data_IF_840768609540
#
_entry.id   IF_840768609540
#
_cell.length_a   1.000
_cell.length_b   1.000
_cell.length_c   1.000
_cell.angle_alpha   90.00
_cell.angle_beta   90.00
_cell.angle_gamma   90.00
#
_symmetry.space_group_name_H-M   'P 1'
#
loop_
_entity.id
_entity.type
_entity.pdbx_description
1 polymer ?
#
# COMPACT_ATOMS: atom_id res chain seq x y z
N UNK A 1 -4.40 28.18 -9.83
CA UNK A 1 -5.10 29.66 -9.29
C UNK A 1 -4.11 29.95 -8.13
N UNK A 2 -3.66 30.60 -7.70
CA UNK A 2 -3.31 31.29 -6.33
C UNK A 2 -4.12 31.25 -5.20
N UNK A 3 -4.24 31.67 -4.13
CA UNK A 3 -5.27 31.43 -3.06
C UNK A 3 -4.91 32.49 -2.19
N UNK A 4 -5.12 33.13 -1.43
CA UNK A 4 -5.07 33.60 -0.34
C UNK A 4 -4.56 32.74 1.10
N UNK A 5 -5.04 31.92 1.39
CA UNK A 5 -5.29 30.61 1.89
C UNK A 5 -3.82 29.51 1.79
N UNK A 6 -4.27 29.45 0.55
CA UNK A 6 -2.92 28.74 -0.35
C UNK A 6 -1.42 29.12 0.10
N UNK A 7 -1.06 30.67 0.11
CA UNK A 7 -0.08 31.24 0.76
C UNK A 7 0.24 31.30 2.19
N UNK A 8 -0.86 31.26 2.58
CA UNK A 8 -0.45 31.62 4.18
C UNK A 8 -0.29 29.77 4.71
N UNK A 9 -1.04 29.00 3.75
CA UNK A 9 -0.36 27.46 4.47
C UNK A 9 0.53 27.19 4.27
N UNK A 10 1.50 27.80 2.69
CA UNK A 10 2.52 27.36 2.38
C UNK A 10 3.55 28.13 3.40
N UNK A 11 3.28 29.32 3.71
CA UNK A 11 4.60 30.56 4.60
C UNK A 11 4.20 29.48 6.24
N UNK A 12 3.32 29.07 6.64
CA UNK A 12 3.23 28.87 7.86
C UNK A 12 3.92 27.39 7.70
N UNK A 13 4.05 25.93 6.64
CA UNK A 13 4.71 25.05 6.50
C UNK A 13 6.08 25.44 6.24
N UNK A 14 6.48 26.61 5.57
CA UNK A 14 8.31 26.84 5.54
C UNK A 14 8.66 27.48 6.50
N UNK A 15 7.93 27.97 7.35
CA UNK A 15 8.74 28.80 8.63
C UNK A 15 8.31 27.96 9.97
N UNK A 16 7.72 27.25 9.81
CA UNK A 16 7.29 26.66 11.33
C UNK A 16 7.79 24.95 11.61
N UNK A 17 7.34 24.63 10.32
CA UNK A 17 7.95 23.10 10.05
C UNK A 17 8.99 22.45 9.54
N UNK A 18 10.48 22.95 9.52
CA UNK A 18 11.36 22.62 8.74
C UNK A 18 11.21 21.58 7.79
N UNK A 19 10.01 21.78 6.72
CA UNK A 19 9.33 20.96 5.92
C UNK A 19 10.32 21.15 4.27
N UNK A 20 10.12 19.83 3.48
CA UNK A 20 11.15 20.72 2.76
C UNK A 20 10.22 20.76 1.62
N UNK A 21 10.76 21.55 -0.01
CA UNK A 21 10.26 21.88 -1.01
C UNK A 21 8.94 20.95 -1.47
N UNK A 22 9.32 19.96 -1.89
CA UNK A 22 8.56 18.93 -2.42
C UNK A 22 7.36 18.81 -1.55
N UNK A 23 7.63 18.39 -0.22
CA UNK A 23 6.54 18.35 0.51
C UNK A 23 5.57 19.35 1.12
N UNK A 24 6.37 20.37 1.19
CA UNK A 24 5.47 21.58 0.80
C UNK A 24 4.39 21.71 -0.44
N UNK A 25 4.98 21.41 -1.73
CA UNK A 25 4.50 21.38 -3.13
C UNK A 25 3.29 20.17 -2.87
N UNK A 26 3.64 19.11 -2.83
CA UNK A 26 2.44 18.25 -2.77
C UNK A 26 1.33 18.59 -1.45
N UNK A 27 1.83 18.94 -0.06
CA UNK A 27 0.68 19.01 0.90
C UNK A 27 -0.25 20.79 -0.12
N UNK A 28 0.11 21.02 -0.90
CA UNK A 28 -0.55 22.32 -1.37
C UNK A 28 -1.59 22.18 -2.49
N UNK A 29 -0.51 21.12 -3.40
CA UNK A 29 -1.34 20.66 -4.65
C UNK A 29 -3.34 20.10 -4.03
N UNK A 30 -3.38 19.70 -2.80
CA UNK A 30 -4.82 19.36 -2.80
C UNK A 30 -5.47 20.17 -1.59
N UNK A 31 -4.54 21.27 -1.45
CA UNK A 31 -5.24 22.18 -0.35
C UNK A 31 -6.29 23.22 -0.53
N UNK A 32 -7.62 22.97 -0.11
CA UNK A 32 -8.94 24.06 -0.79
C UNK A 32 -9.40 24.94 0.30
N UNK A 33 -8.01 25.43 0.58
CA UNK A 33 -8.64 26.42 2.45
C UNK A 33 -8.97 25.95 3.21
N UNK A 34 -8.93 27.25 3.98
CA UNK A 34 -10.08 26.80 5.55
C UNK A 34 -11.23 26.82 5.47
N UNK A 35 -11.89 27.14 4.63
CA UNK A 35 -13.18 27.36 4.81
C UNK A 35 -13.91 26.09 4.61
N UNK A 36 -14.87 25.60 5.46
CA UNK A 36 -15.91 24.15 5.68
C UNK A 36 -16.41 24.06 4.07
N UNK A 37 -16.41 23.28 3.66
CA UNK A 37 -16.63 23.15 2.14
C UNK A 37 -17.92 23.78 1.77
N UNK A 38 -18.19 24.82 0.97
CA UNK A 38 -18.80 25.11 0.03
C UNK A 38 -18.41 24.46 -1.51
N UNK A 39 -18.71 23.13 -0.88
CA UNK A 39 -18.60 22.27 -2.65
C UNK A 39 -20.59 22.49 -2.67
N UNK A 40 -20.73 23.11 -3.49
CA UNK A 40 -22.31 22.89 -4.67
C UNK A 40 -21.95 20.64 -5.08
N UNK A 41 -21.93 20.38 -4.30
CA UNK A 41 -22.24 18.79 -4.17
C UNK A 41 -23.67 18.71 -3.88
N UNK A 42 -24.60 18.54 -5.16
CA UNK A 42 -26.11 18.11 -4.56
C UNK A 42 -26.19 16.93 -3.28
N UNK A 43 -26.08 17.11 -1.87
CA UNK A 43 -26.36 16.54 -0.92
C UNK A 43 -27.65 15.78 -1.00
N UNK A 44 -27.06 14.72 -1.71
CA UNK A 44 -27.70 13.10 -1.33
C UNK A 44 -27.55 12.02 -0.54
N UNK A 45 -27.94 13.03 0.76
CA UNK A 45 -27.63 11.70 2.21
C UNK A 45 -26.51 11.67 2.68
N UNK A 46 -26.58 11.58 4.28
CA UNK A 46 -25.27 11.68 5.05
C UNK A 46 -25.10 9.78 4.63
N UNK A 47 -24.30 9.84 3.24
CA UNK A 47 -23.60 8.06 2.99
C UNK A 47 -22.90 8.17 4.15
N UNK A 48 -22.78 6.77 4.57
CA UNK A 48 -21.69 6.53 5.81
C UNK A 48 -20.06 6.94 5.57
N UNK A 49 -19.02 7.40 6.17
CA UNK A 49 -17.70 7.41 5.67
C UNK A 49 -17.01 6.17 5.73
N UNK A 50 -16.20 6.02 4.50
CA UNK A 50 -15.50 4.66 4.45
C UNK A 50 -13.85 4.94 3.99
N UNK A 51 -13.14 3.50 4.08
CA UNK A 51 -12.04 3.47 3.94
C UNK A 51 -11.54 2.03 2.88
N UNK A 52 -11.47 1.83 1.45
CA UNK A 52 -11.34 0.45 1.18
C UNK A 52 -9.60 0.21 0.87
N UNK A 53 -9.72 -1.22 1.73
CA UNK A 53 -8.58 -1.76 2.48
C UNK A 53 -8.85 -3.51 1.03
N UNK A 54 -7.66 -3.18 -0.07
CA UNK A 54 -7.68 -3.96 -1.05
C UNK A 54 -6.59 -4.90 -0.67
N UNK A 55 -7.12 -6.11 -1.37
CA UNK A 55 -5.97 -7.56 -0.93
C UNK A 55 -5.76 -8.56 -2.15
N UNK A 56 -4.71 -9.10 -2.33
CA UNK A 56 -5.05 -10.33 -3.31
C UNK A 56 -5.86 -11.69 -3.07
N UNK A 57 -6.08 -12.26 -2.27
CA UNK A 57 -6.63 -13.24 -1.45
C UNK A 57 -6.03 -13.70 -0.28
N UNK A 58 -6.73 -13.86 0.73
CA UNK A 58 -6.41 -14.85 2.09
C UNK A 58 -7.37 -14.05 2.83
N UNK A 59 -8.03 -14.54 3.81
CA UNK A 59 -9.28 -14.25 4.78
C UNK A 59 -8.50 -13.70 6.08
N UNK A 60 -7.09 -14.19 6.56
CA UNK A 60 -6.09 -13.80 7.48
C UNK A 60 -5.16 -12.54 7.53
N UNK A 61 -4.79 -12.28 5.44
CA UNK A 61 -4.09 -10.99 5.20
C UNK A 61 -5.17 -9.71 4.98
N UNK A 62 -6.15 -10.19 4.85
CA UNK A 62 -7.46 -9.18 4.73
C UNK A 62 -8.00 -8.49 6.22
N UNK A 63 -7.62 -9.35 7.22
CA UNK A 63 -8.10 -9.38 8.36
C UNK A 63 -7.20 -8.44 9.23
N UNK A 64 -5.82 -8.77 8.94
CA UNK A 64 -4.60 -7.49 9.50
C UNK A 64 -4.52 -6.59 8.80
N UNK A 65 -4.55 -6.43 7.68
CA UNK A 65 -4.83 -5.02 7.15
C UNK A 65 -5.99 -4.14 7.48
N UNK A 66 -7.15 -5.09 8.03
CA UNK A 66 -8.29 -3.87 8.90
C UNK A 66 -8.34 -4.06 9.91
N UNK A 67 -7.80 -4.73 10.83
CA UNK A 67 -7.40 -4.49 11.80
C UNK A 67 -6.23 -3.30 12.21
N UNK A 68 -4.87 -3.13 10.99
CA UNK A 68 -3.90 -2.00 11.39
C UNK A 68 -4.68 -0.48 11.05
N UNK A 69 -5.70 -0.90 9.93
CA UNK A 69 -6.46 0.86 9.80
C UNK A 69 -7.64 0.91 10.70
N UNK A 70 -7.77 -0.34 11.37
CA UNK A 70 -8.82 -0.04 12.47
C UNK A 70 -8.01 0.95 13.67
N UNK A 71 -6.95 0.61 14.03
CA UNK A 71 -6.52 0.97 15.14
C UNK A 71 -5.28 2.31 14.92
N UNK A 72 -5.33 2.37 13.45
CA UNK A 72 -5.03 3.78 13.12
C UNK A 72 -6.03 5.46 13.41
N UNK A 73 -7.39 4.29 13.06
CA UNK A 73 -8.24 4.97 12.95
C UNK A 73 -8.75 5.63 14.53
N UNK A 74 -8.55 4.10 15.18
CA UNK A 74 -9.00 4.85 16.50
C UNK A 74 -8.08 5.43 17.32
N UNK A 75 -6.60 5.59 17.58
CA UNK A 75 -5.45 6.63 17.69
C UNK A 75 -5.90 7.89 17.13
N UNK A 76 -6.66 8.03 15.88
CA UNK A 76 -6.77 9.47 15.12
C UNK A 76 -8.40 9.35 15.76
N UNK A 77 -8.74 8.65 17.00
CA UNK A 77 -10.60 9.17 17.16
C UNK A 77 -11.54 9.01 16.03
N UNK A 78 -11.22 8.68 14.62
CA UNK A 78 -11.96 8.56 14.00
C UNK A 78 -13.09 7.24 13.90
N UNK A 79 -13.79 7.20 14.62
CA UNK A 79 -14.28 5.68 15.02
C UNK A 79 -15.79 5.78 13.87
N UNK A 80 -15.75 6.38 13.18
CA UNK A 80 -17.31 6.97 12.61
C UNK A 80 -16.75 6.85 10.89
N UNK A 81 -15.60 6.22 10.59
CA UNK A 81 -15.19 5.91 9.14
C UNK A 81 -15.30 4.12 9.22
N UNK A 82 -16.35 3.90 8.35
CA UNK A 82 -15.78 2.37 7.90
C UNK A 82 -15.13 1.43 7.07
N UNK A 83 -14.44 0.23 7.33
CA UNK A 83 -13.05 -0.49 7.01
C UNK A 83 -14.32 -1.53 6.25
N UNK A 84 -13.70 -1.25 4.40
CA UNK A 84 -14.58 -2.13 3.19
C UNK A 84 -13.45 -2.72 2.95
N UNK A 85 -13.25 -4.38 3.47
CA UNK A 85 -12.20 -4.91 2.96
C UNK A 85 -13.15 -5.42 1.27
N UNK A 86 -11.90 -5.35 0.57
CA UNK A 86 -12.31 -6.00 -0.94
C UNK A 86 -10.72 -6.93 -1.30
N UNK A 87 -11.02 -8.06 -1.84
CA UNK A 87 -10.04 -8.80 -2.59
C UNK A 87 -10.41 -8.13 -4.14
N UNK A 88 -8.82 -8.50 -4.80
CA UNK A 88 -8.61 -8.05 -6.13
C UNK A 88 -9.58 -8.00 -7.00
N UNK A 89 -10.43 -9.16 -6.92
CA UNK A 89 -11.51 -10.28 -7.77
C UNK A 89 -12.82 -9.25 -7.92
N UNK A 90 -13.47 -8.66 -6.29
CA UNK A 90 -14.39 -8.39 -5.91
C UNK A 90 -14.30 -6.66 -6.35
N UNK A 91 -13.01 -6.27 -6.25
CA UNK A 91 -13.00 -4.62 -7.01
C UNK A 91 -13.32 -4.42 -8.52
N UNK A 92 -13.29 -5.54 -9.41
CA UNK A 92 -14.42 -5.61 -10.62
C UNK A 92 -15.55 -5.13 -10.97
N UNK A 93 -15.67 -6.16 -9.82
CA UNK A 93 -17.76 -6.27 -9.76
C UNK A 93 -18.71 -5.31 -8.68
N UNK A 94 -18.13 -4.76 -7.86
CA UNK A 94 -18.54 -3.95 -6.58
C UNK A 94 -18.29 -2.91 -6.50
N UNK A 95 -17.71 -2.17 -7.28
CA UNK A 95 -17.70 -0.21 -7.56
C UNK A 95 -18.57 0.37 -7.38
N UNK A 96 -19.41 0.11 -8.57
CA UNK A 96 -20.47 0.81 -8.35
C UNK A 96 -21.63 0.44 -7.24
N UNK A 97 -21.62 -0.41 -6.56
CA UNK A 97 -22.11 -0.39 -5.70
C UNK A 97 -21.70 0.08 -4.11
N UNK A 98 -20.30 -0.10 -3.71
CA UNK A 98 -19.55 0.75 -3.46
C UNK A 98 -19.87 2.27 -3.14
N UNK A 99 -19.69 2.68 -4.29
CA UNK A 99 -19.66 4.42 -4.17
C UNK A 99 -21.53 4.99 -4.51
N UNK A 100 -22.40 3.94 -4.59
CA UNK A 100 -23.29 4.15 -3.52
C UNK A 100 -24.03 4.40 -2.52
N UNK A 101 -23.69 3.40 -1.79
CA UNK A 101 -23.61 2.71 -0.58
C UNK A 101 -22.88 3.81 0.39
N UNK A 102 -21.47 4.26 0.38
CA UNK A 102 -20.57 4.74 1.00
C UNK A 102 -19.91 6.07 0.20
N UNK A 103 -19.86 6.80 1.10
CA UNK A 103 -18.75 8.22 0.79
C UNK A 103 -16.99 7.63 1.11
N UNK A 104 -16.69 7.15 0.27
CA UNK A 104 -15.42 6.80 0.09
C UNK A 104 -14.22 8.20 0.24
N UNK A 105 -13.11 7.55 1.63
CA UNK A 105 -12.35 8.65 1.50
C UNK A 105 -11.37 8.69 0.71
N UNK A 106 -10.78 7.16 0.90
CA UNK A 106 -9.88 6.61 -0.22
C UNK A 106 -9.49 5.38 -0.28
N UNK A 107 -8.76 4.92 -0.87
CA UNK A 107 -8.19 3.31 -1.36
C UNK A 107 -6.73 3.07 -0.74
N UNK A 108 -6.90 1.83 -0.07
CA UNK A 108 -5.18 1.34 -0.08
C UNK A 108 -5.22 0.05 -0.53
N UNK A 109 -4.24 -0.96 -0.68
CA UNK A 109 -4.01 -2.37 -0.92
C UNK A 109 -2.77 -2.18 -1.95
N UNK A 110 -3.61 -3.71 -2.20
CA UNK A 110 -1.64 -3.95 -3.64
C UNK A 110 -2.29 -3.68 -5.08
N UNK A 111 -3.51 -3.35 -5.44
CA UNK A 111 -3.89 -3.20 -6.37
C UNK A 111 -5.03 -1.37 -6.17
N UNK A 112 -4.46 -0.59 -7.36
CA UNK A 112 -5.46 0.45 -7.31
C UNK A 112 -7.08 -0.10 -7.98
N UNK A 113 -7.72 0.79 -7.47
CA UNK A 113 -9.42 0.05 -8.02
C UNK A 113 -9.39 0.46 -9.00
N UNK A 114 -9.23 2.08 -9.53
CA UNK A 114 -9.64 2.78 -10.34
C UNK A 114 -10.72 3.38 -10.16
N UNK A 115 -11.02 3.99 -8.57
CA UNK A 115 -12.26 5.08 -8.69
C UNK A 115 -11.55 6.28 -8.66
N UNK A 116 -12.76 7.46 -8.17
CA UNK A 116 -12.17 8.51 -8.69
C UNK A 116 -11.99 9.14 -7.06
N UNK A 117 -11.21 8.48 -5.92
CA UNK A 117 -11.06 8.89 -4.50
C UNK A 117 -8.69 8.46 -4.60
N UNK A 118 -8.51 9.31 -3.72
CA UNK A 118 -7.17 8.68 -3.60
C UNK A 118 -6.50 7.46 -3.23
N UNK A 119 -5.99 6.75 -4.33
CA UNK A 119 -5.26 5.96 -3.85
C UNK A 119 -3.34 5.99 -3.40
N UNK A 120 -3.80 5.02 -2.18
CA UNK A 120 -2.43 4.32 -1.46
C UNK A 120 -2.03 3.10 -1.76
N UNK A 121 -1.04 2.90 -2.25
CA UNK A 121 -0.47 1.62 -2.41
C UNK A 121 -0.34 0.88 -1.11
N UNK A 122 -0.59 -0.36 -0.90
CA UNK A 122 -0.12 -0.90 0.49
C UNK A 122 1.58 -0.50 0.73
N UNK A 123 2.49 -0.38 0.25
CA UNK A 123 3.59 0.09 0.24
C UNK A 123 4.19 1.51 0.80
N UNK A 124 3.06 2.23 -0.55
CA UNK A 124 3.38 3.76 0.37
C UNK A 124 2.57 4.16 1.30
N UNK A 125 1.74 3.47 1.95
CA UNK A 125 0.92 3.25 3.16
C UNK A 125 1.96 3.23 4.35
N UNK A 126 2.88 2.59 3.99
CA UNK A 126 4.04 2.67 4.61
C UNK A 126 5.04 3.18 4.93
N UNK A 127 5.41 4.17 3.85
CA UNK A 127 6.20 5.55 3.41
C UNK A 127 6.02 6.91 4.48
N UNK A 128 6.78 7.33 4.91
CA UNK A 128 6.62 8.80 5.09
C UNK A 128 5.17 9.85 4.33
N UNK A 129 5.67 9.78 3.26
CA UNK A 129 4.22 10.07 2.28
C UNK A 129 3.12 9.68 2.50
N UNK A 130 2.97 8.68 2.33
CA UNK A 130 1.67 7.62 2.53
C UNK A 130 0.85 8.26 4.29
N UNK A 131 1.90 8.08 4.97
CA UNK A 131 1.28 8.11 6.47
C UNK A 131 1.40 9.83 5.91
N UNK A 132 1.83 10.67 5.86
CA UNK A 132 1.37 12.29 5.65
C UNK A 132 0.12 11.58 4.85
N UNK A 133 -0.29 11.44 3.62
CA UNK A 133 -1.71 11.58 2.90
C UNK A 133 -2.71 10.74 3.71
N UNK A 134 -2.45 10.09 4.38
CA UNK A 134 -3.62 9.25 5.08
C UNK A 134 -3.83 10.44 6.03
N UNK A 135 -3.42 10.28 7.03
CA UNK A 135 -3.70 11.99 7.84
C UNK A 135 -4.43 12.40 7.04
N UNK A 136 -3.71 13.37 6.19
CA UNK A 136 -4.35 15.11 5.19
C UNK A 136 -5.95 14.18 4.98
N UNK A 137 -6.23 13.00 4.35
CA UNK A 137 -7.62 12.65 3.93
C UNK A 137 -8.49 12.27 5.28
N UNK A 138 -7.75 11.59 5.93
CA UNK A 138 -8.36 10.95 7.27
C UNK A 138 -8.70 12.04 8.24
N UNK A 139 -7.87 13.04 8.36
CA UNK A 139 -7.83 14.14 9.26
C UNK A 139 -8.20 15.50 9.21
N UNK A 140 -8.60 15.82 7.67
CA UNK A 140 -9.43 17.20 7.41
C UNK A 140 -10.71 17.05 7.56
N UNK A 141 -11.37 17.81 8.37
CA UNK A 141 -11.19 18.74 8.97
C UNK A 141 -10.61 18.62 10.42
N UNK A 142 -9.43 19.06 10.98
CA UNK A 142 -8.06 19.00 11.88
C UNK A 142 -8.46 20.24 12.58
N UNK A 143 -8.86 20.46 14.32
CA UNK A 143 -8.15 21.16 14.98
C UNK A 143 -6.89 20.58 15.91
N UNK A 144 -5.79 21.16 15.39
CA UNK A 144 -4.60 21.15 16.65
C UNK A 144 -4.46 20.07 17.60
N UNK A 145 -3.24 19.53 17.79
CA UNK A 145 -2.04 19.02 18.56
C UNK A 145 -2.19 17.80 19.29
N UNK A 146 -1.00 17.12 19.67
CA UNK A 146 -0.18 17.08 21.18
C UNK A 146 1.42 16.96 20.63
N UNK A 147 2.01 17.43 21.04
CA UNK A 147 3.88 17.25 20.84
C UNK A 147 3.85 15.81 21.49
N UNK A 148 3.95 14.38 21.00
CA UNK A 148 4.28 13.34 21.36
C UNK A 148 5.84 13.57 21.31
N UNK A 149 6.43 12.83 22.37
CA UNK A 149 8.10 12.57 22.31
C UNK A 149 8.37 11.44 21.81
N UNK A 150 7.44 10.53 20.48
CA UNK A 150 8.05 9.68 20.29
C UNK A 150 6.90 9.61 19.15
N UNK A 151 6.87 10.15 17.91
CA UNK A 151 6.00 9.83 16.37
C UNK A 151 6.47 8.17 16.28
N UNK A 152 4.85 7.44 16.66
CA UNK A 152 5.30 6.32 16.00
C UNK A 152 5.61 6.25 14.13
N UNK A 153 7.26 6.28 14.26
CA UNK A 153 7.51 6.10 12.86
C UNK A 153 6.96 5.06 12.20
N UNK A 154 6.84 5.40 11.12
CA UNK A 154 6.51 4.16 10.38
C UNK A 154 7.62 2.77 10.31
N UNK A 155 8.50 3.50 10.72
CA UNK A 155 9.72 2.50 10.41
C UNK A 155 9.97 1.45 11.59
N UNK A 156 8.47 1.77 12.45
CA UNK A 156 8.38 0.75 13.84
C UNK A 156 7.27 0.10 13.19
N UNK A 157 6.36 1.12 12.35
CA UNK A 157 4.91 0.13 11.70
C UNK A 157 5.12 -1.27 10.55
N UNK A 158 6.34 -0.39 10.00
CA UNK A 158 6.87 -1.52 8.53
C UNK A 158 7.71 -3.04 9.50
N UNK A 159 7.85 -2.55 10.61
CA UNK A 159 8.68 -3.61 11.42
C UNK A 159 7.59 -4.02 12.27
N UNK A 160 6.65 -4.03 12.69
CA UNK A 160 5.69 -4.40 13.72
C UNK A 160 4.61 -5.05 12.43
N UNK A 161 4.44 -4.30 11.05
CA UNK A 161 3.56 -4.73 9.79
C UNK A 161 4.23 -6.55 9.38
N UNK A 162 6.04 -6.61 9.00
CA UNK A 162 6.63 -7.77 8.92
C UNK A 162 6.44 -8.61 10.10
N UNK A 163 6.49 -8.00 11.43
CA UNK A 163 6.56 -8.68 12.75
C UNK A 163 4.89 -9.62 12.73
N UNK A 164 3.68 -8.92 12.38
CA UNK A 164 2.41 -9.04 12.41
C UNK A 164 2.43 -10.15 11.53
N UNK A 165 2.99 -9.99 10.17
CA UNK A 165 2.75 -10.67 8.83
C UNK A 165 3.43 -11.80 8.92
N UNK A 166 4.86 -11.90 9.15
CA UNK A 166 5.76 -13.55 9.14
C UNK A 166 5.33 -13.79 10.56
N UNK A 167 4.15 -15.11 10.84
CA UNK A 167 4.67 -15.43 12.00
C UNK A 167 5.46 -16.40 11.62
N UNK A 168 6.30 -17.00 11.81
CA UNK A 168 7.27 -17.84 11.29
C UNK A 168 8.49 -17.22 10.62
N UNK A 169 8.79 -15.80 9.74
CA UNK A 169 9.87 -16.16 8.93
C UNK A 169 10.19 -14.19 10.24
N UNK A 170 11.85 -14.35 10.43
CA UNK A 170 12.21 -13.07 10.88
C UNK A 170 12.33 -12.06 10.10
N UNK A 171 11.77 -10.74 9.94
CA UNK A 171 11.63 -9.95 9.21
C UNK A 171 12.94 -9.13 8.54
N UNK A 172 13.78 -9.24 9.86
CA UNK A 172 15.20 -8.83 9.14
C UNK A 172 16.27 -9.34 8.70
N UNK A 173 15.98 -11.04 9.13
CA UNK A 173 16.87 -11.86 8.38
C UNK A 173 16.21 -12.38 6.66
N UNK A 174 15.27 -12.05 6.62
CA UNK A 174 14.37 -12.45 5.37
C UNK A 174 14.51 -11.33 3.89
N UNK A 175 14.46 -10.02 4.90
CA UNK A 175 15.25 -8.93 4.13
C UNK A 175 16.35 -9.49 3.01
N UNK A 176 17.28 -9.81 3.65
CA UNK A 176 18.50 -9.75 3.43
C UNK A 176 18.57 -10.97 1.94
N UNK A 177 18.12 -12.08 2.64
CA UNK A 177 17.62 -13.02 1.41
C UNK A 177 16.64 -12.70 0.33
N UNK A 178 15.66 -12.35 0.29
CA UNK A 178 14.50 -11.24 -0.50
C UNK A 178 15.42 -10.52 -1.77
N UNK A 179 16.52 -9.71 -0.67
CA UNK A 179 17.47 -8.49 -1.61
C UNK A 179 18.19 -9.62 -2.55
N UNK A 180 19.17 -10.27 -2.01
CA UNK A 180 19.63 -11.26 -2.94
C UNK A 180 19.15 -11.94 -3.85
N UNK A 181 17.41 -12.51 -3.88
CA UNK A 181 16.51 -13.02 -4.92
C UNK A 181 16.57 -11.67 -6.08
N UNK A 182 16.24 -10.61 -5.28
CA UNK A 182 15.92 -9.33 -6.30
C UNK A 182 17.39 -9.19 -6.98
N UNK A 183 18.54 -8.80 -6.72
CA UNK A 183 19.42 -8.49 -7.14
C UNK A 183 20.01 -9.38 -8.32
N UNK A 184 19.47 -10.77 -8.03
CA UNK A 184 20.06 -11.93 -9.09
C UNK A 184 19.03 -11.08 -10.24
N UNK A 185 17.75 -11.17 -9.92
CA UNK A 185 17.00 -11.12 -11.14
C UNK A 185 17.26 -9.14 -11.77
N UNK A 186 17.93 -8.67 -11.11
CA UNK A 186 18.37 -7.25 -11.59
C UNK A 186 19.36 -7.52 -12.77
N UNK A 187 20.19 -8.35 -12.73
CA UNK A 187 21.46 -8.71 -13.19
C UNK A 187 20.75 -9.73 -14.16
N UNK A 188 20.16 -10.60 -14.38
CA UNK A 188 19.56 -10.85 -15.42
C UNK A 188 18.93 -10.64 -16.26
N UNK A 189 17.41 -9.79 -15.71
CA UNK A 189 16.85 -8.82 -16.71
C UNK A 189 17.49 -7.71 -17.19
N UNK A 190 18.79 -7.28 -16.24
CA UNK A 190 19.61 -6.13 -17.12
C UNK A 190 18.45 -5.04 -16.03
N UNK A 191 17.68 -4.90 -15.15
CA UNK A 191 17.10 -3.64 -14.80
C UNK A 191 18.07 -2.45 -14.21
N UNK A 192 17.74 -1.39 -14.38
CA UNK A 192 18.72 -0.33 -13.96
C UNK A 192 18.98 -0.08 -12.44
N UNK A 193 17.07 0.10 -12.19
CA UNK A 193 17.10 0.33 -10.70
C UNK A 193 15.41 -0.31 -10.47
N UNK A 194 14.52 -0.77 -9.83
CA UNK A 194 13.37 -1.10 -9.10
C UNK A 194 12.62 0.15 -8.56
N UNK A 195 13.64 1.07 -8.52
CA UNK A 195 12.84 3.06 -7.96
C UNK A 195 11.52 2.66 -6.93
N UNK A 196 10.35 3.46 -7.08
CA UNK A 196 9.29 3.18 -6.41
C UNK A 196 8.77 1.81 -5.83
N UNK A 197 9.24 0.66 -6.67
CA UNK A 197 8.60 -0.53 -6.64
C UNK A 197 9.31 -1.49 -5.51
N UNK A 198 10.23 -1.05 -5.92
CA UNK A 198 11.10 -2.03 -4.55
C UNK A 198 10.54 -2.37 -3.14
N UNK A 199 9.50 -1.70 -2.58
CA UNK A 199 9.33 -1.81 -1.42
C UNK A 199 7.95 -3.20 -1.57
N UNK A 200 7.38 -2.86 -3.25
CA UNK A 200 6.15 -3.96 -3.31
C UNK A 200 6.82 -5.35 -3.32
N UNK A 201 8.03 -5.20 -3.91
CA UNK A 201 8.60 -6.46 -4.47
C UNK A 201 8.96 -7.23 -2.70
N UNK A 202 9.96 -6.50 -2.33
CA UNK A 202 10.28 -7.36 -0.70
C UNK A 202 8.99 -7.67 -0.04
N UNK A 203 7.60 -6.92 -0.19
CA UNK A 203 6.90 -7.11 0.75
C UNK A 203 6.09 -8.50 0.17
N UNK A 204 5.79 -8.20 -1.32
CA UNK A 204 5.46 -9.64 -1.60
C UNK A 204 6.00 -10.83 -1.77
N UNK A 205 7.58 -10.98 -1.96
CA UNK A 205 8.48 -12.01 -1.65
C UNK A 205 8.15 -12.33 -0.42
N UNK A 206 8.69 -11.54 0.66
CA UNK A 206 8.55 -12.13 2.15
C UNK A 206 6.94 -12.57 2.04
N UNK A 207 6.06 -12.29 2.39
CA UNK A 207 4.47 -13.18 2.23
C UNK A 207 4.45 -14.79 1.28
N UNK A 208 5.23 -13.85 0.09
CA UNK A 208 5.40 -15.52 -0.73
C UNK A 208 6.09 -16.65 0.19
N UNK A 209 6.75 -16.16 0.66
CA UNK A 209 8.09 -17.23 1.28
C UNK A 209 6.99 -17.97 2.84
N UNK A 210 6.49 -16.66 3.42
CA UNK A 210 5.60 -16.93 4.20
C UNK A 210 4.74 -17.99 3.87
N UNK A 211 4.07 -18.01 2.76
CA UNK A 211 3.27 -18.84 2.66
C UNK A 211 3.42 -20.40 2.01
N UNK A 212 4.59 -20.30 1.42
CA UNK A 212 5.44 -21.83 0.48
C UNK A 212 5.82 -22.10 2.52
N UNK A 213 6.23 -21.40 3.30
CA UNK A 213 6.74 -22.29 4.48
C UNK A 213 5.38 -22.82 5.28
N UNK A 214 4.38 -22.25 4.93
CA UNK A 214 3.30 -22.64 5.90
C UNK A 214 2.18 -23.46 4.80
N UNK A 215 2.78 -24.26 3.73
CA UNK A 215 2.12 -24.82 2.97
C UNK A 215 1.27 -24.46 2.04
N UNK A 216 0.81 -23.05 2.07
CA UNK A 216 -0.66 -22.37 1.52
C UNK A 216 -0.16 -21.80 0.23
N UNK A 217 -1.02 -21.76 -0.71
CA UNK A 217 -1.14 -21.71 -1.99
C UNK A 217 -2.23 -20.47 -2.98
N UNK A 218 -1.68 -19.87 -3.62
CA UNK A 218 -2.52 -19.00 -4.25
C UNK A 218 -2.64 -19.01 -5.43
N UNK A 219 -3.54 -18.70 -6.07
CA UNK A 219 -3.93 -19.03 -7.81
C UNK A 219 -3.36 -17.38 -8.68
N UNK A 220 -2.55 -17.81 -9.59
CA UNK A 220 -2.84 -16.48 -10.93
C UNK A 220 -3.53 -16.50 -11.67
N UNK A 221 -5.13 -15.50 -11.48
CA UNK A 221 -6.12 -15.90 -12.20
C UNK A 221 -6.27 -14.83 -13.37
N UNK A 222 -5.07 -14.53 -14.32
CA UNK A 222 -5.05 -12.96 -15.02
C UNK A 222 -4.39 -13.82 -16.34
N UNK A 223 -5.17 -13.15 -17.33
CA UNK A 223 -5.17 -13.82 -18.78
C UNK A 223 -3.32 -14.12 -19.74
N UNK A 224 -2.64 -13.44 -18.72
CA UNK A 224 -1.18 -13.35 -19.37
C UNK A 224 -0.29 -14.60 -18.82
N UNK A 225 -1.39 -15.54 -17.83
CA UNK A 225 -0.62 -16.61 -16.87
C UNK A 225 0.04 -18.10 -18.36
N UNK A 226 -0.60 -18.28 -19.22
CA UNK A 226 -0.12 -19.80 -19.97
C UNK A 226 0.93 -18.38 -20.58
N UNK A 227 1.19 -17.58 -21.33
CA UNK A 227 2.08 -16.80 -22.01
C UNK A 227 3.12 -16.45 -21.03
N UNK A 228 3.12 -16.30 -19.67
CA UNK A 228 4.37 -16.30 -18.94
C UNK A 228 4.78 -17.53 -18.15
N UNK A 229 3.86 -18.45 -18.44
CA UNK A 229 4.78 -20.75 -18.02
C UNK A 229 5.14 -20.54 -19.16
N UNK A 230 5.21 -20.25 -20.28
CA UNK A 230 5.51 -20.63 -21.67
C UNK A 230 6.83 -19.51 -21.75
N UNK A 231 7.44 -18.79 -21.20
CA UNK A 231 8.28 -17.57 -21.99
C UNK A 231 9.56 -18.09 -21.04
N UNK A 232 10.78 -17.80 -21.92
CA UNK A 232 12.04 -17.75 -20.97
C UNK A 232 12.43 -16.99 -20.35
N UNK A 233 11.26 -16.07 -20.07
CA UNK A 233 11.62 -14.98 -18.22
C UNK A 233 11.15 -15.99 -17.79
N UNK A 234 10.10 -16.25 -17.68
CA UNK A 234 9.36 -17.51 -16.33
C UNK A 234 11.35 -18.69 -16.24
N UNK A 235 11.54 -18.93 -17.13
CA UNK A 235 12.99 -19.67 -16.46
C UNK A 235 13.90 -18.62 -15.77
N UNK A 236 13.98 -17.35 -16.18
CA UNK A 236 15.18 -16.56 -15.66
C UNK A 236 14.28 -16.38 -13.90
N UNK A 237 12.77 -16.59 -13.73
CA UNK A 237 12.72 -16.40 -12.29
C UNK A 237 12.60 -17.36 -11.46
N UNK A 238 12.61 -18.83 -12.41
CA UNK A 238 12.84 -20.43 -11.31
C UNK A 238 14.06 -20.35 -11.03
N UNK A 239 14.77 -19.99 -12.05
CA UNK A 239 16.57 -20.15 -11.72
C UNK A 239 17.03 -18.91 -10.54
N UNK A 240 16.12 -17.78 -10.48
CA UNK A 240 16.47 -17.01 -9.14
C UNK A 240 16.06 -17.55 -7.84
N UNK A 241 15.16 -18.12 -8.01
CA UNK A 241 14.50 -19.12 -6.57
C UNK A 241 14.67 -20.07 -6.31
N UNK A 242 16.24 -20.40 -6.66
CA UNK A 242 17.11 -21.30 -6.68
C UNK A 242 17.72 -20.67 -5.24
N UNK A 243 17.47 -19.52 -5.31
CA UNK A 243 18.22 -18.58 -3.70
C UNK A 243 17.53 -19.00 -2.52
N UNK A 244 16.15 -18.84 -3.34
CA UNK A 244 15.57 -19.12 -1.61
C UNK A 244 15.72 -20.05 -1.34
N UNK A 245 15.85 -21.63 -2.58
CA UNK A 245 15.46 -22.98 -2.18
C UNK A 245 17.49 -22.70 -1.19
N UNK A 246 18.19 -22.45 -1.50
CA UNK A 246 19.61 -22.72 -1.08
C UNK A 246 19.82 -22.02 0.27
N UNK A 247 18.92 -20.86 0.14
CA UNK A 247 19.21 -19.74 1.84
C UNK A 247 18.06 -20.20 2.80
N UNK A 248 16.86 -20.84 2.38
CA UNK A 248 15.74 -20.68 3.43
C UNK A 248 14.78 -22.30 3.20
N UNK A 249 15.41 -22.82 2.39
CA UNK A 249 15.09 -24.42 1.88
C UNK A 249 13.75 -24.34 1.81
N UNK A 250 13.72 -23.33 1.19
CA UNK A 250 12.09 -23.01 0.90
C UNK A 250 12.11 -22.53 -0.80
N UNK A 251 10.93 -23.34 -1.55
CA UNK A 251 10.81 -22.40 -3.04
C UNK A 251 9.38 -21.83 -3.29
N UNK A 252 8.99 -20.64 -3.99
CA UNK A 252 8.20 -20.73 -4.24
C UNK A 252 7.74 -21.46 -5.77
N UNK A 253 6.23 -21.27 -5.54
CA UNK A 253 5.58 -22.16 -6.13
C UNK A 253 5.53 -21.11 -7.77
N UNK A 254 5.28 -21.71 -8.81
CA UNK A 254 4.47 -20.86 -10.23
C UNK A 254 3.73 -19.71 -10.09
N UNK A 255 3.15 -19.93 -9.23
CA UNK A 255 1.62 -18.71 -9.08
C UNK A 255 2.43 -18.06 -8.18
N UNK A 256 3.18 -18.20 -7.39
CA UNK A 256 3.68 -16.96 -6.90
C UNK A 256 4.94 -15.85 -7.89
N UNK A 257 5.71 -16.77 -8.66
CA UNK A 257 6.23 -16.34 -9.55
C UNK A 257 5.91 -15.74 -10.55
N UNK A 258 4.75 -16.08 -10.92
CA UNK A 258 3.60 -15.19 -12.17
C UNK A 258 3.73 -13.76 -11.16
N UNK A 259 2.66 -14.01 -10.27
CA UNK A 259 2.76 -12.35 -9.54
C UNK A 259 3.85 -11.56 -9.37
N UNK A 260 5.59 -11.97 -9.22
CA UNK A 260 6.44 -11.49 -9.56
C UNK A 260 6.69 -10.88 -10.53
N UNK A 261 6.36 -11.71 -11.71
CA UNK A 261 6.79 -11.29 -12.97
C UNK A 261 5.84 -10.03 -13.46
N UNK A 262 4.63 -10.69 -13.03
CA UNK A 262 3.35 -9.02 -13.47
C UNK A 262 3.77 -7.90 -12.78
N UNK A 263 4.21 -7.89 -11.31
CA UNK A 263 5.06 -6.54 -10.70
C UNK A 263 6.09 -6.37 -11.09
N UNK A 264 7.08 -7.14 -12.08
CA UNK A 264 8.31 -6.09 -12.74
C UNK A 264 8.39 -6.41 -14.10
N UNK A 265 7.85 -7.09 -14.91
CA UNK A 265 7.63 -6.77 -16.19
C UNK A 265 6.71 -5.85 -16.83
N UNK A 266 5.97 -5.08 -16.10
CA UNK A 266 4.79 -4.60 -16.91
C UNK A 266 5.54 -2.99 -16.88
N UNK A 267 5.60 -2.67 -18.01
CA UNK A 267 5.54 -1.49 -18.88
C UNK A 267 4.40 -0.65 -18.42
#
# INVERSE_FOLDING_TARGET
>A
MVSTPLVIEALRRSALLDADLDDIYLSLQHFKGYGVSEHNAVVTGNKPLAVLAICSSGEGIARKLKNLLSSVLEEMNRKDIHIINLSVEEVLNTKHKITTEYQVLLSIGVINPGLDVPYISLPDFFSPKGELTFQTIIGGAFPVMVENKNPVTLTKLAEQYLQEFLTYLNPKKNRAIVMLFLQQLKEQRHFDEFGSNLLNMIVHTCVAIERSVRNETITYNKLNREAYLMSELFKIYQKANEILEDKLDVKLNDEELLFIIDMLEKE
#
